data_IF_686325023061
#
_entry.id   IF_686325023061
#
_cell.length_a   1.000
_cell.length_b   1.000
_cell.length_c   1.000
_cell.angle_alpha   90.00
_cell.angle_beta   90.00
_cell.angle_gamma   90.00
#
_symmetry.space_group_name_H-M   'P 1'
#
loop_
_entity.id
_entity.type
_entity.pdbx_description
1 polymer ?
#
# COMPACT_ATOMS: atom_id res chain seq x y z
N UNK A 1 8.95 4.54 14.76
CA UNK A 1 8.50 3.42 14.90
C UNK A 1 9.21 2.82 16.28
N UNK A 2 8.20 3.27 17.04
CA UNK A 2 7.78 2.98 18.52
C UNK A 2 7.44 0.98 18.43
N UNK A 3 8.15 0.49 19.65
CA UNK A 3 7.58 -0.60 19.76
C UNK A 3 5.87 -1.51 19.47
N UNK A 4 4.87 -0.49 19.72
CA UNK A 4 4.17 -0.20 19.31
C UNK A 4 3.62 -0.26 18.46
N UNK A 5 4.17 1.00 17.55
CA UNK A 5 3.79 0.85 16.25
C UNK A 5 4.38 0.13 15.13
N UNK A 6 5.37 -0.79 15.37
CA UNK A 6 6.01 -2.01 15.01
C UNK A 6 4.58 -3.21 15.13
N UNK A 7 4.32 -3.58 16.29
CA UNK A 7 3.11 -4.10 16.36
C UNK A 7 2.42 -4.13 15.50
N UNK A 8 1.80 -3.07 15.65
CA UNK A 8 0.51 -2.58 14.57
C UNK A 8 0.58 -2.54 13.18
N UNK A 9 2.30 -2.57 12.86
CA UNK A 9 2.39 -2.19 11.53
C UNK A 9 2.15 -3.87 11.04
N UNK A 10 2.57 -5.37 12.07
CA UNK A 10 2.81 -6.14 11.58
C UNK A 10 1.49 -6.46 11.63
N UNK A 11 0.44 -6.30 12.58
CA UNK A 11 -0.68 -6.68 12.72
C UNK A 11 -1.83 -6.60 11.00
N UNK A 12 -1.28 -5.13 10.81
CA UNK A 12 -2.13 -4.54 9.30
C UNK A 12 -1.64 -5.37 8.10
N UNK A 13 -0.01 -5.62 8.44
CA UNK A 13 0.72 -6.33 7.62
C UNK A 13 -0.30 -7.78 6.81
N UNK A 14 -0.18 -8.60 8.26
CA UNK A 14 -1.20 -9.98 8.24
C UNK A 14 -2.28 -9.85 8.06
N UNK A 15 -3.08 -9.32 8.42
CA UNK A 15 -4.14 -8.42 7.62
C UNK A 15 -4.35 -8.62 6.29
N UNK A 16 -3.56 -7.74 5.46
CA UNK A 16 -3.51 -7.52 4.29
C UNK A 16 -2.81 -8.52 3.52
N UNK A 17 -2.14 -9.45 4.10
CA UNK A 17 -1.62 -11.01 3.51
C UNK A 17 -2.29 -11.82 3.65
N UNK A 18 -3.74 -11.62 4.26
CA UNK A 18 -5.03 -13.11 4.47
C UNK A 18 -5.77 -12.70 3.54
N UNK A 19 -6.20 -11.33 3.32
CA UNK A 19 -7.06 -10.55 2.41
C UNK A 19 -6.11 -10.92 1.01
N UNK A 20 -4.97 -11.01 0.50
CA UNK A 20 -4.54 -11.19 -0.59
C UNK A 20 -3.98 -12.32 -1.00
N UNK A 21 -3.68 -13.11 -0.31
CA UNK A 21 -3.97 -14.92 0.01
C UNK A 21 -5.22 -15.66 -0.77
N UNK A 22 -6.35 -14.94 0.06
CA UNK A 22 -7.74 -14.92 -0.15
C UNK A 22 -8.24 -15.33 -1.91
N UNK A 23 -7.65 -14.23 -2.59
CA UNK A 23 -7.84 -14.09 -4.16
C UNK A 23 -6.81 -14.32 -4.48
N UNK A 24 -5.70 -15.16 -4.45
CA UNK A 24 -4.63 -15.57 -4.75
C UNK A 24 -4.88 -17.09 -5.38
N UNK A 25 -4.34 -17.77 -6.84
CA UNK A 25 -4.87 -19.05 -6.56
C UNK A 25 -3.36 -19.84 -6.21
N UNK A 26 -3.66 -21.09 -5.51
CA UNK A 26 -2.79 -21.86 -4.88
C UNK A 26 -1.73 -22.64 -5.70
N UNK A 27 -1.64 -22.55 -7.29
CA UNK A 27 -0.65 -22.56 -8.18
C UNK A 27 0.18 -21.52 -8.16
N UNK A 28 0.16 -20.22 -7.96
CA UNK A 28 0.71 -19.37 -7.87
C UNK A 28 1.59 -19.09 -7.10
N UNK A 29 1.25 -19.47 -5.41
CA UNK A 29 2.44 -19.65 -4.27
C UNK A 29 2.94 -20.54 -4.55
N UNK A 30 3.56 -21.82 -5.18
CA UNK A 30 4.52 -23.18 -5.62
C UNK A 30 5.93 -22.64 -5.92
N UNK A 31 6.26 -21.52 -6.07
CA UNK A 31 7.32 -21.17 -6.42
C UNK A 31 8.04 -19.91 -5.90
N UNK A 32 8.99 -19.52 -5.77
CA UNK A 32 9.86 -18.21 -5.10
C UNK A 32 9.38 -17.25 -5.97
N UNK A 33 9.65 -17.35 -7.23
CA UNK A 33 9.28 -16.80 -8.61
C UNK A 33 7.43 -16.42 -8.64
N UNK A 34 6.74 -17.30 -8.43
CA UNK A 34 5.35 -17.29 -8.44
C UNK A 34 5.43 -16.41 -7.11
N UNK A 35 5.48 -16.57 -6.05
CA UNK A 35 4.90 -15.77 -4.96
C UNK A 35 5.84 -14.49 -4.93
N UNK A 36 6.83 -14.21 -5.41
CA UNK A 36 7.27 -13.08 -6.07
C UNK A 36 5.98 -12.25 -6.78
N UNK A 37 5.94 -12.64 -7.86
CA UNK A 37 5.17 -12.81 -8.60
C UNK A 37 3.70 -12.08 -7.99
N UNK A 38 2.92 -12.91 -7.15
CA UNK A 38 1.80 -12.59 -6.39
C UNK A 38 2.14 -11.31 -5.49
N UNK A 39 3.55 -11.49 -5.34
CA UNK A 39 4.15 -9.74 -4.12
C UNK A 39 4.38 -8.36 -4.92
N UNK A 40 4.63 -8.63 -6.51
CA UNK A 40 5.34 -7.73 -7.05
C UNK A 40 4.02 -7.77 -8.53
N UNK A 41 4.18 -8.97 -9.17
CA UNK A 41 3.07 -9.07 -10.26
C UNK A 41 1.37 -9.01 -9.97
N UNK A 42 1.27 -8.33 -8.78
CA UNK A 42 0.48 -7.63 -9.00
C UNK A 42 0.43 -6.30 -9.97
N UNK A 43 0.33 -6.96 -11.46
CA UNK A 43 0.31 -6.07 -12.60
C UNK A 43 0.26 -6.38 -14.18
N UNK A 44 -0.25 -7.88 -13.96
CA UNK A 44 -0.33 -8.91 -15.34
C UNK A 44 -1.34 -9.84 -15.09
N UNK A 45 -3.04 -10.01 -14.95
CA UNK A 45 -4.00 -10.15 -15.86
C UNK A 45 -5.50 -10.42 -14.38
N UNK A 46 -5.88 -9.48 -14.75
CA UNK A 46 -7.28 -8.86 -13.95
C UNK A 46 -7.42 -8.58 -12.55
N UNK A 47 -8.59 -8.79 -12.22
CA UNK A 47 -8.75 -7.40 -11.23
C UNK A 47 -7.70 -7.33 -9.62
N UNK A 48 -7.15 -6.18 -9.17
CA UNK A 48 -5.64 -6.50 -8.62
C UNK A 48 -5.52 -6.32 -7.21
N UNK A 49 -5.61 -6.35 -6.10
CA UNK A 49 -6.03 -5.77 -4.91
C UNK A 49 -4.95 -4.91 -4.17
N UNK A 50 -3.88 -4.62 -4.59
CA UNK A 50 -2.79 -4.12 -3.70
C UNK A 50 -1.86 -2.51 -4.36
N UNK A 51 -1.90 -2.88 -5.57
CA UNK A 51 -1.64 -1.94 -6.31
C UNK A 51 -2.39 -0.54 -6.53
N UNK A 52 -3.31 -1.05 -7.13
CA UNK A 52 -5.06 -0.58 -7.01
C UNK A 52 -5.55 -0.04 -5.74
N UNK A 53 -5.09 -0.63 -4.40
CA UNK A 53 -5.49 -0.11 -3.16
C UNK A 53 -4.40 0.30 -1.97
N UNK A 54 -3.70 -0.30 -2.04
CA UNK A 54 -2.90 0.30 -0.95
C UNK A 54 -2.05 1.25 -1.51
N UNK A 55 -1.14 0.92 -2.38
CA UNK A 55 -0.28 1.78 -2.64
C UNK A 55 -0.88 3.65 -3.14
N UNK A 56 -1.76 3.42 -3.89
CA UNK A 56 -2.34 4.91 -4.11
C UNK A 56 -2.98 5.87 -3.17
N UNK A 57 -3.87 4.45 -1.58
CA UNK A 57 -4.04 4.84 -0.54
C UNK A 57 -2.75 6.19 0.57
N UNK A 58 -1.90 5.31 0.30
CA UNK A 58 -0.66 5.73 1.25
C UNK A 58 -0.18 6.98 0.41
N UNK A 59 -0.25 6.83 -1.38
CA UNK A 59 0.09 8.10 -2.08
C UNK A 59 -1.12 9.71 -1.68
N UNK A 60 -1.92 8.99 -1.73
CA UNK A 60 -3.67 9.94 -1.37
C UNK A 60 -2.92 10.75 0.23
N UNK A 61 -2.92 9.49 0.76
CA UNK A 61 -2.45 10.08 2.19
C UNK A 61 -1.32 10.90 2.63
N UNK A 62 -0.29 10.87 1.82
CA UNK A 62 0.71 11.74 2.22
C UNK A 62 0.52 12.91 1.17
N UNK A 63 0.06 12.86 0.17
CA UNK A 63 0.03 13.82 -0.40
C UNK A 63 -1.63 15.43 0.15
N UNK A 64 -2.41 14.80 0.36
CA UNK A 64 -3.31 15.10 1.55
C UNK A 64 -2.71 15.63 2.89
N UNK A 65 -2.03 15.05 3.37
CA UNK A 65 -0.97 15.77 4.71
C UNK A 65 -0.08 16.98 3.97
N UNK A 66 0.52 16.80 2.71
CA UNK A 66 1.18 17.75 1.84
C UNK A 66 0.52 19.17 1.70
N UNK A 67 -0.50 18.76 1.11
CA UNK A 67 -1.94 19.83 1.12
C UNK A 67 -2.23 20.58 2.16
N UNK A 68 -2.39 20.11 3.12
CA UNK A 68 -2.74 20.20 4.73
C UNK A 68 -1.77 21.56 5.17
N UNK A 69 -0.56 20.90 5.06
CA UNK A 69 0.68 22.17 5.26
C UNK A 69 1.15 22.94 4.63
N UNK A 70 0.76 22.99 2.95
CA UNK A 70 0.51 24.28 1.88
C UNK A 70 -0.56 25.41 2.34
N UNK A 71 -1.15 24.87 3.05
CA UNK A 71 -3.00 25.55 3.72
C UNK A 71 -3.10 26.30 4.73
N UNK A 72 -2.28 25.79 5.65
CA UNK A 72 -1.81 26.42 7.53
C UNK A 72 -0.56 26.94 7.14
N UNK A 73 -0.21 27.05 6.34
CA UNK A 73 1.09 28.39 5.61
C UNK A 73 0.64 29.75 5.24
N UNK A 74 0.06 30.61 5.04
CA UNK A 74 -0.50 31.29 4.64
C UNK A 74 0.43 32.15 3.64
N UNK A 75 1.77 31.86 3.61
CA UNK A 75 2.42 32.52 3.21
C UNK A 75 3.28 32.01 1.45
N UNK A 76 2.91 30.99 1.65
CA UNK A 76 3.48 29.96 -0.01
C UNK A 76 2.19 30.24 -0.71
N UNK A 77 0.84 31.11 -0.65
CA UNK A 77 -0.12 31.16 -1.34
C UNK A 77 0.40 31.97 -2.53
N UNK A 78 2.06 33.02 -2.90
CA UNK A 78 1.89 33.65 -3.84
C UNK A 78 2.77 33.11 -5.02
N UNK A 79 3.09 32.25 -4.99
CA UNK A 79 4.11 31.65 -6.31
C UNK A 79 3.72 30.28 -6.82
N UNK A 80 2.99 30.49 -7.24
CA UNK A 80 2.74 29.75 -9.16
C UNK A 80 1.62 30.57 -9.70
#
# INVERSE_FOLDING_TARGET
>A
MTPEEKERLQAAVKEIAAILYKNTSPSELKTLEGIEKTVRCLRRATPTQMLEYVSPEIAFFLSNKLQAQIKDDPDKSKVV
#
